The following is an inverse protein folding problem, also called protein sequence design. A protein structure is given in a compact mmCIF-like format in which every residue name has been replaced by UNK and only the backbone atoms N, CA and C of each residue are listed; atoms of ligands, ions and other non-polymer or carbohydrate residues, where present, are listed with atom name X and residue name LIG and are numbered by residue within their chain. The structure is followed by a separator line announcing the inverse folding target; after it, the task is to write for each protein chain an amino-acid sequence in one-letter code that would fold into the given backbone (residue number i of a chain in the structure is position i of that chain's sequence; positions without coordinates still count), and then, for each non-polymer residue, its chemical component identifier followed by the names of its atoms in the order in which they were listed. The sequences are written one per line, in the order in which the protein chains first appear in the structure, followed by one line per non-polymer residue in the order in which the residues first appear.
data_IF_857683697884
#
_entry.id   IF_857683697884
#
_cell.length_a   1.000
_cell.length_b   1.000
_cell.length_c   1.000
_cell.angle_alpha   90.00
_cell.angle_beta   90.00
_cell.angle_gamma   90.00
#
_symmetry.space_group_name_H-M   'P 1'
#
loop_
_entity.id
_entity.type
_entity.pdbx_description
1 polymer ?
#
# COMPACT_ATOMS: atom_id res chain seq x y z
N UNK A 1 -51.98 32.69 33.42
CA UNK A 1 -52.37 31.21 32.58
C UNK A 1 -51.50 31.10 30.97
N UNK A 2 -51.03 30.03 30.38
CA UNK A 2 -50.24 29.50 29.35
C UNK A 2 -50.09 30.76 28.16
N UNK A 3 -48.81 30.19 27.60
CA UNK A 3 -48.39 29.71 27.05
C UNK A 3 -47.09 29.59 26.25
N UNK A 4 -46.48 28.51 26.36
CA UNK A 4 -45.29 27.93 24.91
C UNK A 4 -43.73 28.41 25.00
N UNK A 5 -42.93 27.97 25.00
CA UNK A 5 -41.98 26.89 24.97
C UNK A 5 -42.34 26.32 23.51
N UNK A 6 -41.56 27.17 22.85
CA UNK A 6 -40.39 26.84 21.66
C UNK A 6 -39.55 27.60 20.75
N UNK A 7 -38.42 28.21 21.18
CA UNK A 7 -37.36 28.54 19.78
C UNK A 7 -36.10 26.99 19.96
N UNK A 8 -36.38 26.60 19.04
CA UNK A 8 -34.80 25.45 18.70
C UNK A 8 -33.94 26.22 18.28
N UNK A 9 -32.83 25.79 19.05
CA UNK A 9 -31.72 25.05 18.52
C UNK A 9 -31.85 24.04 17.26
N UNK A 10 -32.10 25.07 15.93
CA UNK A 10 -31.88 24.49 14.89
C UNK A 10 -31.13 25.02 13.83
N UNK A 11 -29.21 24.87 14.29
CA UNK A 11 -28.72 25.25 12.97
C UNK A 11 -27.06 24.36 13.70
N UNK A 12 -27.25 23.17 13.51
CA UNK A 12 -26.13 22.22 13.66
C UNK A 12 -26.78 21.04 12.91
N UNK A 13 -25.44 20.56 12.09
CA UNK A 13 -24.96 19.44 10.95
C UNK A 13 -25.64 19.54 9.79
N UNK A 14 -25.00 20.07 8.82
CA UNK A 14 -24.98 19.99 7.48
C UNK A 14 -23.89 20.73 6.66
N UNK A 15 -22.50 20.39 6.93
CA UNK A 15 -21.71 20.68 6.17
C UNK A 15 -20.22 19.46 6.41
N UNK A 16 -21.15 17.84 6.41
CA UNK A 16 -20.08 16.92 5.81
C UNK A 16 -19.43 17.01 4.38
N UNK A 17 -18.33 17.61 4.87
CA UNK A 17 -17.04 17.32 3.82
C UNK A 17 -17.62 16.01 2.69
N UNK A 18 -17.51 16.58 1.41
CA UNK A 18 -17.18 15.80 0.66
C UNK A 18 -15.55 16.01 -0.16
N UNK A 19 -15.09 16.00 0.94
CA UNK A 19 -13.82 16.07 0.48
C UNK A 19 -12.83 14.66 0.00
N UNK A 20 -13.34 14.90 -1.61
CA UNK A 20 -12.77 14.20 -2.38
C UNK A 20 -11.08 14.34 -2.39
N UNK A 21 -10.24 13.39 -1.49
CA UNK A 21 -9.35 13.28 -1.58
C UNK A 21 -8.51 13.13 -3.03
N UNK A 22 -8.42 14.20 -3.53
CA UNK A 22 -7.67 14.51 -4.85
C UNK A 22 -6.50 13.36 -4.77
N UNK A 23 -6.08 11.94 -5.81
CA UNK A 23 -5.08 11.52 -5.70
C UNK A 23 -4.08 12.41 -6.19
N UNK A 24 -3.25 12.68 -5.29
CA UNK A 24 -2.16 13.64 -6.02
C UNK A 24 -1.22 12.89 -6.46
N UNK A 25 -1.06 12.03 -7.50
CA UNK A 25 0.10 11.42 -8.36
C UNK A 25 1.18 11.75 -8.06
N UNK A 26 2.19 11.81 -7.15
CA UNK A 26 2.83 13.06 -6.87
C UNK A 26 4.65 12.76 -7.94
N UNK A 27 5.44 14.06 -7.94
CA UNK A 27 5.92 13.09 -9.22
C UNK A 27 7.07 13.45 -8.07
N UNK A 28 7.95 12.57 -8.09
CA UNK A 28 9.18 12.30 -7.28
C UNK A 28 10.39 13.46 -8.31
N UNK A 29 11.28 14.51 -7.44
CA UNK A 29 12.54 14.79 -7.93
C UNK A 29 13.36 13.92 -8.90
N UNK A 30 14.19 14.37 -9.46
CA UNK A 30 15.76 13.63 -9.40
C UNK A 30 16.22 13.17 -8.80
N UNK A 31 16.42 13.91 -7.43
CA UNK A 31 17.28 13.22 -6.33
C UNK A 31 16.63 12.04 -5.56
N UNK A 32 15.29 12.24 -5.51
CA UNK A 32 14.55 11.37 -4.62
C UNK A 32 14.63 10.01 -5.44
N UNK A 33 14.28 9.96 -6.64
CA UNK A 33 14.07 9.23 -8.14
C UNK A 33 15.53 8.29 -7.87
N UNK A 34 16.91 8.84 -8.01
CA UNK A 34 18.14 8.64 -7.87
C UNK A 34 18.18 7.91 -6.66
N UNK A 35 18.11 8.27 -5.69
CA UNK A 35 18.11 7.58 -3.94
C UNK A 35 17.39 6.08 -4.18
N UNK A 36 16.24 6.29 -4.62
CA UNK A 36 15.21 5.09 -4.55
C UNK A 36 15.33 3.89 -5.60
N UNK A 37 16.26 4.34 -6.99
CA UNK A 37 16.75 3.75 -7.60
C UNK A 37 18.02 2.88 -7.62
N UNK A 38 18.65 3.64 -6.50
CA UNK A 38 19.99 3.34 -6.21
C UNK A 38 19.59 1.87 -4.39
N UNK A 39 18.90 2.26 -3.97
CA UNK A 39 18.36 0.98 -3.05
C UNK A 39 17.29 -0.11 -3.89
N UNK A 40 16.79 0.30 -4.53
CA UNK A 40 15.83 -1.13 -5.49
C UNK A 40 17.24 -1.77 -6.18
N UNK A 41 18.15 -0.97 -6.52
CA UNK A 41 19.13 -2.33 -7.59
C UNK A 41 20.04 -3.36 -6.54
N UNK A 42 20.22 -2.36 -5.02
CA UNK A 42 20.67 -3.10 -4.05
C UNK A 42 19.90 -4.18 -3.86
N UNK A 43 18.35 -4.05 -3.89
CA UNK A 43 17.69 -5.29 -3.73
C UNK A 43 17.74 -6.87 -4.77
N UNK A 44 17.98 -6.15 -5.74
CA UNK A 44 18.04 -7.19 -6.97
C UNK A 44 19.25 -8.45 -7.09
N UNK A 45 20.14 -8.26 -5.56
CA UNK A 45 20.72 -9.06 -5.94
C UNK A 45 20.35 -10.22 -4.80
N UNK A 46 19.30 -10.11 -3.81
CA UNK A 46 18.83 -10.89 -3.00
C UNK A 46 17.40 -11.84 -3.12
N UNK A 47 17.15 -11.60 -4.59
CA UNK A 47 15.19 -11.94 -4.37
C UNK A 47 14.80 -13.21 -4.25
N UNK A 48 16.22 -14.52 -4.00
CA UNK A 48 16.01 -15.80 -3.57
C UNK A 48 16.96 -16.07 -2.26
N UNK A 49 16.35 -16.77 -1.31
CA UNK A 49 16.71 -16.87 0.08
C UNK A 49 16.85 -18.33 0.26
N UNK A 50 16.54 -19.21 -0.84
CA UNK A 50 16.80 -20.54 -0.88
C UNK A 50 18.12 -20.88 -1.73
N UNK A 51 18.61 -20.34 -2.55
CA UNK A 51 19.56 -20.43 -3.83
C UNK A 51 20.73 -19.73 -2.90
N UNK A 52 21.82 -20.88 -3.02
CA UNK A 52 23.90 -20.05 -2.82
C UNK A 52 24.13 -19.55 -3.92
N UNK A 53 23.26 -19.37 -5.15
CA UNK A 53 23.67 -18.80 -6.19
C UNK A 53 23.15 -17.39 -6.39
N UNK A 54 24.19 -16.36 -6.33
CA UNK A 54 23.55 -15.08 -6.84
C UNK A 54 22.87 -15.09 -7.93
N UNK A 55 21.68 -15.14 -8.20
CA UNK A 55 20.61 -14.88 -9.14
C UNK A 55 20.12 -13.10 -9.39
N UNK A 56 20.47 -12.69 -10.23
CA UNK A 56 20.14 -11.24 -10.19
C UNK A 56 18.66 -11.54 -11.14
N UNK A 57 17.91 -10.49 -10.14
CA UNK A 57 16.25 -10.00 -10.06
C UNK A 57 16.19 -9.10 -11.22
N UNK A 58 15.26 -8.91 -11.72
CA UNK A 58 15.24 -7.43 -12.72
C UNK A 58 14.08 -6.73 -12.22
N UNK A 59 14.07 -5.40 -12.19
CA UNK A 59 13.12 -4.43 -12.00
C UNK A 59 12.47 -3.83 -13.30
N UNK A 60 11.30 -4.08 -13.06
CA UNK A 60 10.57 -2.72 -14.23
C UNK A 60 10.16 -1.26 -13.75
N UNK A 61 11.01 -0.24 -14.20
CA UNK A 61 10.87 0.88 -13.70
C UNK A 61 9.36 1.70 -13.55
N UNK A 62 8.55 1.25 -14.86
CA UNK A 62 7.41 1.60 -15.55
C UNK A 62 6.23 0.74 -14.51
N UNK A 63 6.73 0.01 -13.65
CA UNK A 63 5.38 -0.70 -12.83
C UNK A 63 5.76 -0.02 -11.01
N UNK A 64 6.28 0.79 -10.97
CA UNK A 64 6.56 1.88 -9.80
C UNK A 64 5.09 2.31 -9.44
N UNK A 65 4.69 1.99 -8.20
CA UNK A 65 3.47 3.06 -7.97
C UNK A 65 4.49 3.83 -6.33
N UNK A 66 4.02 4.92 -6.14
CA UNK A 66 4.64 6.27 -5.54
C UNK A 66 3.45 6.63 -4.88
N UNK A 67 3.38 6.58 -3.44
CA UNK A 67 2.79 7.49 -2.64
C UNK A 67 3.25 8.35 -1.83
N UNK A 68 3.01 9.74 -1.37
CA UNK A 68 3.58 10.34 -0.34
C UNK A 68 2.72 11.01 0.72
N UNK A 69 2.42 10.33 2.19
CA UNK A 69 2.18 11.29 2.90
C UNK A 69 2.42 10.76 4.46
N UNK A 70 1.69 11.22 5.61
CA UNK A 70 2.66 10.98 7.20
C UNK A 70 2.15 9.76 7.44
N UNK A 71 2.72 8.49 7.30
CA UNK A 71 2.22 7.26 7.27
C UNK A 71 2.62 6.82 8.69
N UNK A 72 4.20 7.34 9.39
CA UNK A 72 4.48 7.59 10.59
C UNK A 72 3.66 8.08 11.19
N UNK A 73 2.32 8.82 11.62
CA UNK A 73 1.78 9.72 12.43
C UNK A 73 2.89 10.85 12.90
N UNK A 74 3.84 11.09 12.90
CA UNK A 74 4.52 12.27 13.31
C UNK A 74 4.86 13.75 12.59
N UNK A 75 4.10 14.09 11.87
CA UNK A 75 4.01 14.87 11.37
C UNK A 75 4.64 15.17 9.99
N UNK A 76 5.48 14.00 9.81
CA UNK A 76 7.18 14.37 8.78
C UNK A 76 6.04 13.30 7.56
N UNK A 77 6.34 13.33 6.48
CA UNK A 77 5.95 12.73 4.76
C UNK A 77 7.13 11.66 4.82
N UNK A 78 6.46 10.58 4.84
CA UNK A 78 7.30 9.67 3.97
C UNK A 78 6.89 9.37 2.42
N UNK A 79 7.69 8.50 1.67
CA UNK A 79 7.48 8.13 0.29
C UNK A 79 7.29 6.40 0.47
N UNK A 80 6.06 6.28 0.25
CA UNK A 80 5.77 4.63 0.11
C UNK A 80 5.63 4.55 -1.29
N UNK A 81 6.56 3.13 -2.11
CA UNK A 81 6.80 3.02 -3.00
C UNK A 81 6.67 1.32 -3.18
N UNK A 82 5.79 1.22 -4.14
CA UNK A 82 5.58 -0.28 -4.96
C UNK A 82 6.57 -0.73 -5.77
N UNK A 83 7.68 -1.87 -5.35
CA UNK A 83 8.33 -2.29 -6.99
C UNK A 83 8.34 -4.02 -6.65
N UNK A 84 8.11 -3.89 -8.13
CA UNK A 84 8.59 -5.70 -8.30
C UNK A 84 9.63 -6.17 -8.82
N UNK A 85 10.40 -7.24 -8.30
CA UNK A 85 11.69 -7.63 -8.73
C UNK A 85 11.35 -9.30 -9.13
N UNK A 86 11.52 -9.21 -10.66
CA UNK A 86 11.25 -10.58 -11.12
C UNK A 86 12.32 -11.41 -11.51
N UNK A 87 12.40 -12.86 -11.28
CA UNK A 87 13.01 -13.88 -11.69
C UNK A 87 12.67 -14.87 -11.97
N UNK A 88 13.00 -15.01 -13.79
CA UNK A 88 12.44 -16.10 -14.42
C UNK A 88 10.88 -15.65 -14.88
N UNK A 89 10.13 -16.93 -14.12
CA UNK A 89 9.07 -16.62 -14.05
C UNK A 89 7.92 -16.52 -12.74
N UNK A 90 8.87 -16.30 -12.16
CA UNK A 90 8.29 -15.86 -10.37
C UNK A 90 8.22 -14.21 -10.63
N UNK A 91 8.01 -13.60 -9.69
CA UNK A 91 7.83 -11.78 -9.13
C UNK A 91 7.66 -12.24 -7.86
N UNK A 92 7.95 -11.05 -7.35
CA UNK A 92 7.93 -10.44 -5.82
C UNK A 92 7.48 -8.90 -6.21
N UNK A 93 6.57 -8.72 -4.87
CA UNK A 93 6.25 -7.33 -4.61
C UNK A 93 6.77 -6.79 -3.49
N UNK A 94 7.27 -5.60 -3.76
CA UNK A 94 8.44 -5.13 -2.35
C UNK A 94 7.41 -3.83 -2.36
N UNK A 95 7.02 -3.49 -0.62
CA UNK A 95 6.88 -1.76 -0.27
C UNK A 95 7.98 -1.48 1.04
N UNK A 96 8.66 -0.36 0.65
CA UNK A 96 9.45 0.22 0.71
C UNK A 96 8.73 1.36 1.45
N UNK A 97 9.20 2.18 2.56
CA UNK A 97 8.81 3.48 3.00
C UNK A 97 10.27 3.91 3.03
N UNK A 98 10.16 4.88 2.64
CA UNK A 98 11.19 6.38 2.94
C UNK A 98 11.21 7.75 3.26
N UNK A 99 11.80 7.87 4.73
CA UNK A 99 11.89 9.39 5.06
C UNK A 99 12.11 10.10 4.16
N UNK A 100 11.07 11.16 3.77
CA UNK A 100 10.87 12.35 2.39
C UNK A 100 12.21 13.30 2.65
N UNK A 101 12.41 13.66 4.03
CA UNK A 101 13.58 14.38 3.58
C UNK A 101 14.71 13.81 3.81
N UNK A 102 15.10 13.00 4.18
CA UNK A 102 16.88 12.28 4.39
C UNK A 102 16.67 11.36 2.87
N UNK A 103 15.87 11.00 2.49
CA UNK A 103 16.05 9.92 1.41
C UNK A 103 16.24 8.51 2.04
N UNK A 104 16.16 8.53 3.52
CA UNK A 104 16.96 7.15 3.84
C UNK A 104 15.42 5.82 4.09
N UNK A 105 15.98 4.89 3.24
CA UNK A 105 15.09 3.91 3.96
C UNK A 105 14.36 3.32 5.36
N UNK A 106 12.89 3.80 5.86
CA UNK A 106 12.94 3.12 7.43
C UNK A 106 12.81 2.11 7.16
N UNK A 107 11.96 1.27 6.76
CA UNK A 107 12.01 -0.04 6.45
C UNK A 107 11.47 -1.02 4.56
N UNK A 108 11.56 -1.85 4.95
CA UNK A 108 10.71 -2.77 3.57
C UNK A 108 10.50 -4.24 3.72
N UNK A 109 9.44 -4.72 3.14
CA UNK A 109 8.94 -6.06 2.97
C UNK A 109 8.31 -6.21 1.62
N UNK A 110 8.77 -7.81 1.09
CA UNK A 110 7.75 -8.43 0.47
C UNK A 110 6.51 -8.66 1.21
N UNK A 111 5.36 -7.99 0.03
CA UNK A 111 3.95 -7.52 0.25
C UNK A 111 3.09 -8.52 -0.47
N UNK A 112 3.48 -8.91 -1.82
CA UNK A 112 3.14 -9.96 -2.78
C UNK A 112 3.60 -10.43 -3.59
N UNK A 113 3.30 -11.50 -4.34
CA UNK A 113 4.03 -12.47 -5.50
C UNK A 113 3.70 -13.41 -5.82
N UNK A 114 4.25 -14.34 -6.98
CA UNK A 114 3.64 -15.17 -7.40
C UNK A 114 3.09 -16.09 -6.41
N UNK A 115 2.35 -17.09 -6.28
CA UNK A 115 1.73 -17.90 -5.80
C UNK A 115 1.57 -17.71 -4.40
N UNK A 116 1.09 -16.55 -4.04
CA UNK A 116 1.26 -15.88 -2.68
C UNK A 116 0.22 -15.25 -2.70
N UNK A 117 -0.14 -14.07 -3.58
CA UNK A 117 -1.29 -12.91 -3.72
C UNK A 117 -0.70 -12.01 -4.88
N UNK A 118 -1.68 -11.14 -5.89
CA UNK A 118 -1.28 -9.74 -6.14
C UNK A 118 -1.81 -8.65 -5.46
N UNK A 119 -0.89 -7.62 -6.03
CA UNK A 119 -0.52 -6.88 -4.62
C UNK A 119 -0.87 -5.19 -5.53
N UNK A 120 -1.82 -4.02 -4.96
CA UNK A 120 -1.46 -2.77 -5.18
C UNK A 120 -1.43 -2.07 -4.58
N UNK A 121 -0.22 -0.91 -3.81
CA UNK A 121 -0.91 -0.27 -2.96
C UNK A 121 -1.65 1.13 -3.79
N UNK A 122 -2.50 1.90 -3.26
CA UNK A 122 -3.67 2.77 -4.01
C UNK A 122 -3.45 4.73 -3.17
N UNK A 123 -3.48 4.40 -1.75
CA UNK A 123 -3.42 6.03 -1.14
C UNK A 123 -3.22 5.66 0.23
N UNK A 124 -2.39 6.55 0.68
CA UNK A 124 -2.39 6.50 1.98
C UNK A 124 -3.34 7.30 2.90
N UNK A 125 -3.97 6.85 4.00
CA UNK A 125 -4.86 7.76 4.78
C UNK A 125 -5.10 7.27 5.99
N UNK A 126 -4.62 8.02 7.23
CA UNK A 126 -4.53 8.08 8.77
C UNK A 126 -3.67 7.20 8.87
N UNK A 127 -2.46 7.66 8.54
CA UNK A 127 -1.18 6.85 8.41
C UNK A 127 -0.93 5.41 7.75
N UNK A 128 -2.07 4.85 6.81
CA UNK A 128 -2.37 3.62 6.71
C UNK A 128 -1.69 3.99 4.87
N UNK A 129 -0.75 2.99 4.51
CA UNK A 129 -1.00 2.57 3.31
C UNK A 129 -1.80 1.66 2.97
N UNK A 130 -2.93 2.10 2.12
CA UNK A 130 -3.94 0.77 2.02
C UNK A 130 -3.83 0.49 0.36
N UNK A 131 -3.56 -0.73 0.48
CA UNK A 131 -3.71 -1.78 -1.02
C UNK A 131 -4.61 -2.66 -1.37
N UNK A 132 -5.36 -2.71 -2.64
CA UNK A 132 -5.94 -3.78 -2.93
C UNK A 132 -5.48 -4.83 -3.44
N UNK A 133 -6.38 -6.45 -3.02
CA UNK A 133 -5.71 -7.63 -3.32
C UNK A 133 -6.23 -8.17 -4.42
N UNK A 134 -5.21 -9.52 -4.66
CA UNK A 134 -6.18 -10.80 -5.49
C UNK A 134 -5.43 -11.83 -4.55
N UNK A 135 -6.27 -12.85 -3.89
CA UNK A 135 -5.66 -14.22 -3.55
C UNK A 135 -6.08 -15.37 -4.20
N UNK A 136 -5.32 -16.10 -3.79
CA UNK A 136 -5.63 -17.50 -4.89
C UNK A 136 -6.83 -17.90 -3.63
N UNK A 137 -7.92 -19.22 -4.56
CA UNK A 137 -8.62 -19.85 -4.41
C UNK A 137 -8.41 -21.51 -4.59
N UNK A 138 -8.63 -22.31 -4.28
CA UNK A 138 -8.70 -23.81 -4.51
C UNK A 138 -8.83 -23.90 -6.14
N UNK A 139 -9.85 -23.29 -6.73
CA UNK A 139 -9.62 -23.47 -7.96
C UNK A 139 -9.15 -22.39 -9.04
N UNK A 140 -8.09 -21.65 -8.30
CA UNK A 140 -7.43 -20.75 -9.45
C UNK A 140 -5.90 -21.39 -9.83
N UNK A 141 -5.22 -21.28 -10.93
CA UNK A 141 -4.06 -21.34 -11.39
C UNK A 141 -3.27 -20.49 -11.04
N UNK A 142 -2.02 -20.75 -10.61
CA UNK A 142 -1.16 -20.50 -10.06
C UNK A 142 -0.75 -18.61 -10.83
N UNK A 143 -1.34 -18.83 -11.92
CA UNK A 143 -1.12 -17.43 -12.58
C UNK A 143 -1.84 -16.43 -12.17
N UNK A 144 -3.06 -16.82 -11.97
CA UNK A 144 -4.41 -15.89 -12.04
C UNK A 144 -5.19 -15.98 -10.69
N UNK A 145 -4.76 -15.33 -9.46
CA UNK A 145 -5.64 -15.26 -8.45
C UNK A 145 -6.88 -14.42 -8.88
N UNK A 146 -8.15 -14.75 -8.32
CA UNK A 146 -9.42 -14.33 -8.35
C UNK A 146 -10.25 -13.70 -7.27
N UNK A 147 -9.64 -13.94 -5.84
CA UNK A 147 -10.46 -13.49 -4.54
C UNK A 147 -10.00 -12.13 -4.31
N UNK A 148 -10.72 -10.82 -4.30
CA UNK A 148 -10.64 -9.80 -4.15
C UNK A 148 -10.36 -9.43 -2.47
N UNK A 149 -9.68 -8.37 -2.16
CA UNK A 149 -9.29 -8.04 -0.94
C UNK A 149 -8.66 -6.71 -0.77
N UNK A 150 -8.18 -6.65 0.62
CA UNK A 150 -7.63 -5.37 0.89
C UNK A 150 -6.64 -5.24 1.74
N UNK A 151 -5.72 -4.94 2.03
CA UNK A 151 -4.38 -4.76 2.62
C UNK A 151 -4.14 -3.59 3.65
N UNK A 152 -3.84 -3.32 4.71
CA UNK A 152 -3.56 -2.16 4.85
C UNK A 152 -2.04 -2.33 6.07
N UNK A 153 -1.19 -1.47 5.92
CA UNK A 153 0.26 -1.37 6.31
C UNK A 153 0.47 -0.04 6.84
N UNK A 154 1.38 -0.07 7.84
CA UNK A 154 1.58 0.98 8.46
C UNK A 154 3.35 0.88 9.09
N UNK A 155 3.43 1.71 9.62
CA UNK A 155 4.83 1.71 10.29
C UNK A 155 4.65 1.58 12.30
N UNK A 156 4.59 0.52 12.32
CA UNK A 156 4.87 0.57 13.77
C UNK A 156 6.12 0.86 14.12
N UNK A 157 6.13 2.14 15.28
CA UNK A 157 6.51 2.89 16.01
C UNK A 157 7.92 3.64 15.31
N UNK A 158 7.38 3.91 14.02
CA UNK A 158 8.13 4.89 13.02
C UNK A 158 9.16 4.30 12.47
N UNK A 159 9.07 2.60 12.55
CA UNK A 159 10.42 1.98 12.19
C UNK A 159 10.38 0.52 11.55
N UNK A 160 8.99 0.17 11.81
CA UNK A 160 9.14 -1.35 11.41
C UNK A 160 7.62 -0.86 10.61
N UNK A 161 7.77 -1.86 9.32
CA UNK A 161 6.92 -1.81 8.26
C UNK A 161 5.66 -3.05 8.44
N UNK A 162 4.72 -3.17 9.27
CA UNK A 162 3.69 -4.19 9.66
C UNK A 162 2.47 -4.09 8.75
N UNK A 163 1.93 -5.28 8.07
CA UNK A 163 0.72 -5.44 7.73
C UNK A 163 -0.18 -5.54 9.29
N UNK A 164 -1.50 -4.90 9.51
CA UNK A 164 -2.25 -4.70 9.95
C UNK A 164 -3.62 -5.31 10.05
N UNK A 165 -4.12 -5.21 8.63
CA UNK A 165 -5.27 -5.87 8.64
C UNK A 165 -5.54 -6.36 6.97
N UNK A 166 -5.81 -7.48 6.90
CA UNK A 166 -6.20 -8.01 5.50
C UNK A 166 -7.73 -7.99 5.94
N UNK A 167 -8.49 -7.86 4.87
CA UNK A 167 -9.89 -8.01 4.24
C UNK A 167 -10.18 -8.96 3.45
N UNK A 168 -10.84 -10.09 3.09
CA UNK A 168 -11.18 -10.12 2.01
C UNK A 168 -12.68 -10.25 1.59
N UNK A 169 -12.97 -9.86 0.28
CA UNK A 169 -14.36 -9.75 0.13
C UNK A 169 -14.75 -10.75 -0.80
N UNK A 170 -15.56 -11.85 0.13
CA UNK A 170 -16.40 -12.94 -0.36
C UNK A 170 -17.83 -12.34 -0.90
N UNK A 171 -17.88 -12.58 -2.28
CA UNK A 171 -18.49 -12.17 -3.43
C UNK A 171 -19.70 -12.95 -3.26
N UNK A 172 -20.33 -13.89 -2.22
CA UNK A 172 -21.15 -14.74 -2.58
C UNK A 172 -21.72 -14.73 -1.42
N UNK A 173 -22.36 -13.56 -0.52
CA UNK A 173 -24.30 -14.52 -0.31
C UNK A 173 -24.96 -14.13 -1.43
N UNK A 174 -25.21 -14.77 -1.87
CA UNK A 174 -26.79 -15.26 -2.84
C UNK A 174 -27.29 -15.05 -1.76
N UNK A 175 -28.57 -13.94 -1.15
CA UNK A 175 -29.25 -14.52 -0.86
C UNK A 175 -30.54 -15.09 -1.15
N UNK A 176 -30.53 -16.37 -1.07
CA UNK A 176 -31.44 -17.69 -1.28
C UNK A 176 -32.72 -16.26 -1.20
N UNK A 177 -33.61 -16.14 -1.46
CA UNK A 177 -34.46 -15.89 -1.65
C UNK A 177 -35.69 -16.94 -1.73
#
# INVERSE_FOLDING_TARGET
MKHIFALLFYTCILSNYTAFAAISLSILSSEENSRIDEFITSQEIHCDDSSQVVQRCETNKDLRIYLEGDIGNNGLEEIAIQYTLEEGNNWYVYLSIFDKTSLQVIDFKMIGGKAFREISIREIVDGWVVADTLSYTDSDSLCCPSLPGRSEFILYREKELIEGRTIFFISNIKAYE
#
